data_IF_315107285604
#
_entry.id   IF_315107285604
#
_cell.length_a   1.000
_cell.length_b   1.000
_cell.length_c   1.000
_cell.angle_alpha   90.00
_cell.angle_beta   90.00
_cell.angle_gamma   90.00
#
_symmetry.space_group_name_H-M   'P 1'
#
loop_
_entity.id
_entity.type
_entity.pdbx_description
1 polymer ?
#
# COMPACT_ATOMS: atom_id res chain seq x y z
N UNK A 1 33.17 0.67 26.22
CA UNK A 1 31.78 0.23 26.58
C UNK A 1 30.64 1.09 26.38
N UNK A 2 29.81 2.16 25.68
CA UNK A 2 28.84 2.67 26.03
C UNK A 2 27.88 2.15 25.69
N UNK A 3 26.93 2.06 26.66
CA UNK A 3 25.61 1.28 26.96
C UNK A 3 24.61 2.45 26.51
N UNK A 4 23.75 1.77 25.27
CA UNK A 4 22.95 2.95 24.54
C UNK A 4 21.57 1.76 24.64
N UNK A 5 20.84 2.23 25.70
CA UNK A 5 19.27 1.83 25.57
C UNK A 5 18.61 2.70 25.14
N UNK A 6 18.13 1.99 24.06
CA UNK A 6 16.50 2.52 23.79
C UNK A 6 15.21 1.95 23.87
N UNK A 7 14.79 3.03 24.61
CA UNK A 7 13.92 2.75 25.09
C UNK A 7 12.44 3.01 23.91
N UNK A 8 11.81 2.16 23.85
CA UNK A 8 10.26 2.16 23.01
C UNK A 8 9.70 2.77 23.93
N UNK A 9 8.54 4.30 23.87
CA UNK A 9 7.58 4.58 24.29
C UNK A 9 6.37 4.17 23.37
N UNK A 10 5.66 2.75 23.50
CA UNK A 10 4.30 2.80 22.89
C UNK A 10 3.26 3.61 23.23
N UNK A 11 2.23 4.24 22.93
CA UNK A 11 1.61 5.14 23.30
C UNK A 11 0.39 4.04 22.10
N UNK A 12 -0.57 3.69 22.98
CA UNK A 12 -1.74 3.05 22.23
C UNK A 12 -2.60 4.29 22.44
N UNK A 13 -3.13 5.22 21.92
CA UNK A 13 -5.05 5.62 21.80
C UNK A 13 -5.50 4.92 20.75
N UNK A 14 -6.72 4.56 21.60
CA UNK A 14 -7.93 3.56 20.99
C UNK A 14 -9.06 5.18 20.52
N UNK A 15 -9.61 4.66 19.21
CA UNK A 15 -10.66 5.54 19.50
C UNK A 15 -11.98 4.30 19.10
N UNK A 16 -12.96 4.79 19.80
CA UNK A 16 -14.04 4.29 20.32
C UNK A 16 -15.22 4.74 19.33
N UNK A 17 -16.25 4.25 18.29
CA UNK A 17 -17.06 5.08 17.58
C UNK A 17 -17.92 4.42 18.33
N UNK A 18 -19.05 5.34 18.99
CA UNK A 18 -20.50 5.06 19.62
C UNK A 18 -21.57 5.86 18.79
N UNK A 19 -22.05 5.23 18.03
CA UNK A 19 -23.35 5.46 17.26
C UNK A 19 -24.77 4.75 17.82
N UNK A 20 -25.55 5.52 18.60
CA UNK A 20 -27.11 5.13 19.11
C UNK A 20 -27.93 6.59 19.42
N UNK A 21 -29.15 7.33 19.17
CA UNK A 21 -30.15 7.03 18.46
C UNK A 21 -31.18 8.03 18.57
N UNK A 22 -31.99 8.48 17.65
CA UNK A 22 -32.73 9.26 17.70
C UNK A 22 -33.82 8.62 18.28
N UNK A 23 -35.19 9.77 18.89
CA UNK A 23 -36.22 9.46 19.08
C UNK A 23 -36.72 11.09 19.31
N UNK A 24 -38.19 10.46 18.56
CA UNK A 24 -39.09 12.04 18.62
C UNK A 24 -40.34 12.31 18.99
N UNK A 25 -40.77 13.05 19.35
CA UNK A 25 -42.43 13.16 19.59
C UNK A 25 -42.82 14.77 19.53
N UNK A 26 -43.52 14.51 18.97
CA UNK A 26 -44.47 15.24 18.55
C UNK A 26 -45.71 15.56 19.28
N UNK A 27 -46.44 16.31 20.24
CA UNK A 27 -47.93 16.98 19.53
C UNK A 27 -48.18 18.27 20.59
N UNK A 28 -49.05 19.05 20.04
CA UNK A 28 -50.52 19.76 20.38
C UNK A 28 -50.15 21.47 20.53
N UNK A 29 -50.77 22.05 19.81
CA UNK A 29 -51.37 23.76 19.88
C UNK A 29 -52.21 23.78 20.72
N UNK A 30 -53.18 24.79 20.77
CA UNK A 30 -53.24 26.18 19.42
C UNK A 30 -53.89 27.56 20.68
N UNK A 31 -53.98 29.07 20.48
CA UNK A 31 -54.60 29.89 20.33
C UNK A 31 -53.80 31.08 20.53
N UNK A 32 -53.89 31.92 20.21
CA UNK A 32 -54.75 32.80 19.18
C UNK A 32 -54.53 34.25 18.70
N UNK A 33 -54.59 34.89 17.82
CA UNK A 33 -55.34 36.22 17.59
C UNK A 33 -54.78 36.99 16.62
N UNK A 34 -55.59 37.44 15.04
CA UNK A 34 -55.98 38.58 14.87
C UNK A 34 -55.36 38.96 13.16
N UNK A 35 -55.58 39.04 12.36
CA UNK A 35 -55.61 39.58 11.04
C UNK A 35 -54.94 40.98 10.70
N UNK A 36 -54.15 40.70 9.74
CA UNK A 36 -53.47 41.86 8.60
C UNK A 36 -53.25 41.76 7.41
N UNK A 37 -54.15 42.06 6.37
CA UNK A 37 -53.53 41.74 4.82
C UNK A 37 -53.05 42.43 4.25
N UNK A 38 -51.63 42.23 3.74
CA UNK A 38 -51.07 42.73 2.25
C UNK A 38 -49.88 41.83 2.17
N UNK A 39 -49.81 41.44 0.69
CA UNK A 39 -48.66 40.85 0.15
C UNK A 39 -47.72 42.25 -0.29
N UNK A 40 -46.61 41.88 -0.37
CA UNK A 40 -45.74 41.93 -1.20
C UNK A 40 -44.60 40.89 -1.56
N UNK A 41 -44.39 40.40 -2.71
CA UNK A 41 -43.33 39.65 -3.30
C UNK A 41 -41.96 39.69 -2.03
N UNK A 42 -41.53 38.44 -1.55
CA UNK A 42 -39.92 38.02 -1.27
C UNK A 42 -39.58 36.77 -2.15
N UNK A 43 -38.86 36.93 -2.96
CA UNK A 43 -38.19 36.43 -3.87
C UNK A 43 -36.59 36.24 -2.45
N UNK A 44 -36.68 35.32 -1.66
CA UNK A 44 -35.09 34.52 -1.39
C UNK A 44 -35.49 34.23 -0.08
N UNK A 45 -34.31 32.87 0.03
CA UNK A 45 -33.94 31.98 1.04
C UNK A 45 -34.78 30.59 0.54
N UNK A 46 -34.70 29.51 0.70
CA UNK A 46 -33.09 29.18 0.79
C UNK A 46 -33.00 27.89 -0.43
N UNK A 47 -32.11 27.65 -1.64
CA UNK A 47 -31.98 26.58 -2.11
C UNK A 47 -31.02 26.39 -0.83
N UNK A 48 -31.11 25.10 -0.39
CA UNK A 48 -30.70 24.50 0.95
C UNK A 48 -29.20 23.75 -0.02
N UNK A 49 -28.24 23.75 0.54
CA UNK A 49 -26.84 23.60 -0.24
C UNK A 49 -26.90 21.73 0.35
N UNK A 50 -26.86 21.41 -1.08
CA UNK A 50 -27.08 19.84 -0.53
C UNK A 50 -25.92 19.16 0.07
N UNK A 51 -26.75 18.43 0.63
CA UNK A 51 -25.49 18.07 1.73
C UNK A 51 -24.35 17.15 1.39
N UNK A 52 -24.02 17.33 -0.14
CA UNK A 52 -22.51 16.52 -0.22
C UNK A 52 -21.32 17.35 -0.68
N UNK A 53 -21.00 18.36 -0.23
CA UNK A 53 -20.22 19.41 -0.24
C UNK A 53 -19.44 18.57 1.35
N UNK A 54 -19.67 18.66 2.46
CA UNK A 54 -19.39 17.70 3.58
C UNK A 54 -18.94 16.31 3.54
N UNK A 55 -19.77 15.57 2.51
CA UNK A 55 -19.70 13.97 2.53
C UNK A 55 -18.29 14.07 1.47
N UNK A 56 -18.07 14.67 0.24
CA UNK A 56 -17.12 14.77 -0.66
C UNK A 56 -15.55 15.27 -0.13
N UNK A 57 -16.11 16.32 0.62
CA UNK A 57 -14.62 16.65 1.56
C UNK A 57 -14.01 15.70 2.64
N UNK A 58 -14.99 15.14 3.06
CA UNK A 58 -14.49 14.01 4.12
C UNK A 58 -14.24 12.83 3.22
N UNK A 59 -14.32 12.73 2.29
CA UNK A 59 -13.95 11.33 1.51
C UNK A 59 -12.83 11.56 0.85
N UNK A 60 -12.42 12.88 -0.17
CA UNK A 60 -11.47 13.25 -0.27
C UNK A 60 -10.25 13.48 0.53
N UNK A 61 -10.13 13.77 1.45
CA UNK A 61 -9.10 13.96 2.31
C UNK A 61 -9.21 12.72 2.96
N UNK A 62 -10.00 11.36 2.99
CA UNK A 62 -9.74 9.91 3.72
C UNK A 62 -9.01 9.77 2.80
N UNK A 63 -9.62 10.23 1.10
CA UNK A 63 -8.60 8.61 0.08
C UNK A 63 -7.15 9.69 -0.53
N UNK A 64 -7.21 10.77 -0.10
CA UNK A 64 -5.79 11.59 -0.40
C UNK A 64 -4.51 11.44 0.73
N UNK A 65 -4.97 11.19 1.68
CA UNK A 65 -4.24 10.98 2.85
C UNK A 65 -3.86 9.46 3.24
N UNK A 66 -4.96 8.89 3.80
CA UNK A 66 -4.78 7.33 4.00
C UNK A 66 -4.04 6.50 2.88
N UNK A 67 -4.79 6.81 1.39
CA UNK A 67 -4.20 5.64 0.77
C UNK A 67 -2.64 6.34 0.30
N UNK A 68 -2.33 7.84 0.28
CA UNK A 68 -1.15 8.15 0.39
C UNK A 68 -0.14 7.45 0.90
N UNK A 69 -0.55 7.58 2.45
CA UNK A 69 0.49 6.71 3.42
C UNK A 69 0.68 5.29 3.42
N UNK A 70 -0.46 4.70 2.59
CA UNK A 70 -0.32 3.17 2.84
C UNK A 70 0.43 2.93 1.27
N UNK A 71 0.71 3.41 0.48
CA UNK A 71 1.09 3.17 -0.21
C UNK A 71 2.89 3.26 -0.03
N UNK A 72 3.26 5.02 0.74
CA UNK A 72 4.42 5.16 1.47
C UNK A 72 4.80 4.21 2.40
N UNK A 73 4.01 3.79 2.95
CA UNK A 73 4.48 2.46 3.99
C UNK A 73 4.48 1.08 3.11
N UNK A 74 4.10 1.02 2.46
CA UNK A 74 4.08 -0.08 1.46
C UNK A 74 5.44 0.05 0.55
N UNK A 75 6.24 1.48 0.02
CA UNK A 75 7.45 1.02 -0.77
C UNK A 75 8.14 0.75 0.44
N UNK A 76 8.03 1.62 1.31
CA UNK A 76 9.74 1.52 2.30
C UNK A 76 9.55 -0.24 3.00
N UNK A 77 8.25 -0.86 3.08
CA UNK A 77 8.35 -1.95 3.33
C UNK A 77 9.15 -2.95 2.62
N UNK A 78 8.73 -2.44 1.22
CA UNK A 78 8.86 -3.69 0.08
C UNK A 78 10.46 -3.22 -0.30
N UNK A 79 11.31 -2.05 -0.17
CA UNK A 79 12.56 -1.69 -0.24
C UNK A 79 13.13 -2.49 0.59
N UNK A 80 12.87 -2.36 2.16
CA UNK A 80 13.70 -3.04 3.58
C UNK A 80 13.64 -4.94 3.11
N UNK A 81 12.25 -5.30 2.45
CA UNK A 81 12.44 -6.57 2.24
C UNK A 81 13.31 -7.04 1.29
N UNK A 82 13.59 -6.54 0.31
CA UNK A 82 14.31 -6.39 -0.54
C UNK A 82 15.90 -6.30 -0.09
N UNK A 83 16.62 -5.43 0.51
CA UNK A 83 17.49 -5.41 1.57
C UNK A 83 17.82 -6.80 1.99
N UNK A 84 17.04 -6.63 2.79
CA UNK A 84 17.11 -8.28 3.40
C UNK A 84 17.34 -9.46 3.08
N UNK A 85 16.57 -9.94 1.62
CA UNK A 85 16.68 -10.76 0.95
C UNK A 85 18.10 -11.10 -0.07
N UNK A 86 18.43 -9.40 -0.46
CA UNK A 86 19.81 -9.16 -0.94
C UNK A 86 20.36 -8.17 0.09
N UNK A 87 21.72 -8.63 0.36
CA UNK A 87 22.53 -7.76 1.19
C UNK A 87 23.45 -7.09 0.36
N UNK A 88 23.85 -7.71 -0.77
CA UNK A 88 24.10 -6.22 -2.10
C UNK A 88 23.41 -5.41 -2.45
N UNK A 89 23.76 -4.22 -2.20
CA UNK A 89 22.97 -2.81 -2.52
C UNK A 89 23.08 -2.43 -3.99
N UNK A 90 23.64 -3.07 -4.55
CA UNK A 90 24.17 -2.88 -5.95
C UNK A 90 23.16 -3.96 -6.97
N UNK A 91 22.50 -4.59 -6.64
CA UNK A 91 21.38 -5.44 -7.06
C UNK A 91 20.04 -5.64 -6.11
N UNK A 92 19.95 -4.30 -5.80
CA UNK A 92 18.56 -3.78 -5.12
C UNK A 92 18.44 -2.85 -5.83
N UNK A 93 17.20 -2.88 -6.86
CA UNK A 93 17.01 -1.93 -7.69
C UNK A 93 16.23 -0.61 -6.79
N UNK A 94 16.96 0.74 -7.47
CA UNK A 94 16.44 1.85 -7.00
C UNK A 94 15.03 2.63 -7.13
N UNK A 95 14.33 1.73 -8.79
CA UNK A 95 13.13 2.50 -8.65
C UNK A 95 11.97 1.47 -7.78
N UNK A 96 11.08 1.80 -7.66
CA UNK A 96 9.75 1.25 -6.64
C UNK A 96 8.95 -0.20 -7.45
N UNK A 97 8.91 0.73 -8.72
CA UNK A 97 8.66 -0.56 -9.88
C UNK A 97 9.12 -1.85 -10.21
N UNK A 98 10.63 -1.91 -9.98
CA UNK A 98 11.47 -2.89 -10.00
C UNK A 98 11.97 -3.62 -9.08
N UNK A 99 11.48 -4.99 -8.52
CA UNK A 99 11.66 -6.24 -7.62
C UNK A 99 12.75 -6.89 -8.39
N UNK A 100 13.85 -7.05 -9.11
CA UNK A 100 14.97 -7.79 -9.37
C UNK A 100 16.29 -8.25 -8.61
N UNK A 101 15.69 -8.82 -7.87
CA UNK A 101 17.23 -9.19 -6.98
C UNK A 101 17.67 -10.41 -6.68
N UNK A 102 18.03 -11.03 -7.55
CA UNK A 102 18.64 -12.34 -8.39
C UNK A 102 19.92 -12.19 -8.66
N UNK A 103 20.91 -12.46 -7.98
CA UNK A 103 22.61 -12.31 -8.26
C UNK A 103 22.62 -13.19 -9.73
N UNK A 104 22.92 -12.06 -10.39
CA UNK A 104 23.39 -13.04 -11.74
C UNK A 104 24.00 -14.40 -11.80
N UNK A 105 24.34 -15.36 -12.90
CA UNK A 105 24.95 -15.97 -12.96
C UNK A 105 26.45 -15.34 -12.94
N UNK A 106 27.07 -17.08 -11.87
CA UNK A 106 28.28 -16.65 -11.85
C UNK A 106 28.66 -15.47 -10.96
N UNK A 107 28.04 -14.84 -10.12
CA UNK A 107 28.64 -13.65 -9.92
C UNK A 107 28.05 -13.85 -8.19
N UNK A 108 27.43 -15.21 -7.97
CA UNK A 108 26.88 -15.49 -6.13
C UNK A 108 28.54 -15.51 -5.81
N UNK A 109 28.85 -14.69 -4.35
CA UNK A 109 30.02 -15.12 -3.64
C UNK A 109 30.29 -16.50 -3.10
N UNK A 110 28.87 -17.12 -3.07
CA UNK A 110 29.20 -18.73 -3.19
C UNK A 110 29.78 -19.22 -3.87
N UNK A 111 29.56 -19.33 -4.85
CA UNK A 111 29.66 -19.43 -6.11
C UNK A 111 31.43 -18.93 -6.55
N UNK A 112 31.46 -17.97 -6.72
CA UNK A 112 32.90 -17.35 -6.36
C UNK A 112 33.73 -18.22 -5.20
N UNK A 113 33.24 -18.43 -4.64
CA UNK A 113 34.28 -18.82 -3.06
C UNK A 113 34.25 -20.63 -3.52
N UNK A 114 33.53 -21.28 -4.19
CA UNK A 114 33.95 -22.34 -4.62
C UNK A 114 34.58 -22.85 -5.50
N UNK A 115 34.74 -21.79 -6.69
CA UNK A 115 35.81 -21.88 -7.49
C UNK A 115 37.07 -21.44 -7.49
N UNK A 116 37.38 -20.57 -6.29
CA UNK A 116 38.41 -20.82 -5.34
C UNK A 116 38.77 -21.31 -4.81
N UNK A 117 38.39 -22.38 -3.82
CA UNK A 117 38.42 -23.08 -3.18
C UNK A 117 38.91 -24.46 -3.97
N UNK A 118 37.98 -24.62 -4.96
CA UNK A 118 38.45 -25.63 -6.27
C UNK A 118 40.44 -25.77 -6.88
N UNK A 119 40.31 -23.94 -7.29
CA UNK A 119 41.88 -23.41 -7.35
C UNK A 119 42.72 -23.63 -6.70
N UNK A 120 42.59 -23.84 -5.34
CA UNK A 120 43.62 -24.10 -4.05
C UNK A 120 43.78 -25.51 -3.87
N UNK A 121 42.97 -26.80 -4.65
CA UNK A 121 43.00 -28.03 -4.08
C UNK A 121 44.48 -28.58 -3.94
N UNK A 122 45.16 -28.44 -4.29
CA UNK A 122 46.68 -28.49 -4.71
C UNK A 122 47.25 -28.47 -2.56
N UNK A 123 47.02 -27.26 -2.47
CA UNK A 123 47.27 -26.88 -1.06
C UNK A 123 46.98 -27.34 -0.08
N UNK A 124 45.73 -27.89 -0.01
CA UNK A 124 45.38 -29.06 0.62
C UNK A 124 44.97 -30.80 0.62
N UNK A 125 46.25 -31.00 -0.03
CA UNK A 125 46.47 -32.44 -0.56
C UNK A 125 46.26 -33.41 0.68
N UNK A 126 46.51 -33.05 2.16
CA UNK A 126 46.05 -33.52 3.66
C UNK A 126 44.84 -33.28 3.65
N UNK A 127 43.85 -32.60 3.13
CA UNK A 127 42.46 -32.36 4.05
C UNK A 127 41.35 -32.17 2.43
N UNK A 128 41.65 -32.82 1.33
CA UNK A 128 40.70 -33.22 0.35
C UNK A 128 39.38 -32.96 0.85
N UNK A 129 39.16 -34.53 1.20
CA UNK A 129 37.45 -34.62 2.08
C UNK A 129 37.06 -33.53 2.30
N UNK A 130 37.36 -32.76 3.26
CA UNK A 130 37.07 -31.35 4.08
C UNK A 130 36.49 -29.89 3.16
N UNK A 131 38.12 -30.29 2.24
CA UNK A 131 37.36 -29.23 1.20
C UNK A 131 36.80 -29.35 0.40
N UNK A 132 36.55 -30.48 -0.34
CA UNK A 132 35.60 -31.44 -1.30
C UNK A 132 34.09 -30.81 -0.22
N UNK A 133 33.75 -31.15 1.06
CA UNK A 133 32.51 -30.78 1.81
C UNK A 133 32.53 -28.92 1.71
N UNK A 134 33.24 -28.26 1.92
CA UNK A 134 32.89 -26.87 1.61
C UNK A 134 32.57 -26.20 0.36
N UNK A 135 33.35 -26.80 -0.92
CA UNK A 135 33.05 -26.89 -2.25
C UNK A 135 31.74 -27.17 -2.10
N UNK A 136 31.35 -28.18 -2.08
CA UNK A 136 29.59 -28.46 -1.91
C UNK A 136 28.84 -28.10 -1.40
N UNK A 137 29.34 -27.79 0.13
CA UNK A 137 28.52 -26.69 0.57
C UNK A 137 28.38 -24.97 -0.14
N UNK A 138 29.28 -24.55 -0.39
CA UNK A 138 28.88 -23.62 -1.64
C UNK A 138 28.22 -23.54 -2.32
N UNK A 139 28.15 -24.68 -3.29
CA UNK A 139 27.43 -25.10 -4.07
C UNK A 139 25.82 -25.14 -4.17
N UNK A 140 25.51 -25.50 -2.37
CA UNK A 140 24.44 -25.76 -2.16
C UNK A 140 23.71 -25.01 -1.68
N UNK A 141 24.20 -23.70 -0.79
CA UNK A 141 24.17 -22.52 -0.84
C UNK A 141 23.82 -21.53 -1.76
N UNK A 142 24.62 -21.38 -2.69
CA UNK A 142 24.37 -20.99 -3.78
C UNK A 142 22.73 -21.15 -4.30
N UNK A 143 22.26 -22.28 -4.36
CA UNK A 143 21.11 -23.08 -4.90
C UNK A 143 20.33 -22.43 -3.76
N UNK A 144 20.22 -22.37 -2.91
CA UNK A 144 19.20 -21.71 -1.74
C UNK A 144 19.03 -20.30 -1.52
N UNK A 145 20.00 -20.07 -1.88
CA UNK A 145 20.19 -18.27 -2.19
C UNK A 145 19.31 -17.98 -2.95
N UNK A 146 19.32 -18.37 -4.17
CA UNK A 146 19.00 -18.52 -5.61
C UNK A 146 17.25 -18.82 -5.47
N UNK A 147 17.17 -19.62 -4.62
CA UNK A 147 15.95 -20.05 -4.44
C UNK A 147 14.51 -18.90 -3.80
N UNK A 148 15.88 -18.79 -2.62
CA UNK A 148 14.81 -17.87 -1.51
C UNK A 148 14.54 -16.36 -2.20
N UNK A 149 15.34 -16.02 -3.12
CA UNK A 149 15.60 -14.71 -3.63
C UNK A 149 14.19 -15.17 -4.49
N UNK A 150 14.17 -15.48 -5.26
CA UNK A 150 12.71 -16.67 -5.94
C UNK A 150 11.34 -16.18 -5.92
N UNK A 151 11.68 -17.43 -4.41
CA UNK A 151 10.53 -17.25 -3.45
C UNK A 151 9.60 -16.23 -2.65
N UNK A 152 10.96 -15.40 -2.21
CA UNK A 152 10.70 -14.27 -1.31
C UNK A 152 10.34 -13.19 -2.34
N UNK A 153 10.69 -12.80 -3.80
CA UNK A 153 9.90 -12.14 -4.89
C UNK A 153 8.42 -12.39 -4.69
N UNK A 154 8.30 -13.61 -5.01
CA UNK A 154 6.83 -14.30 -5.19
C UNK A 154 5.95 -14.10 -4.51
N UNK A 155 7.03 -13.57 -3.12
CA UNK A 155 6.20 -13.59 -1.61
C UNK A 155 5.66 -12.40 -1.48
N UNK A 156 5.96 -11.34 -2.25
CA UNK A 156 5.80 -9.87 -2.27
C UNK A 156 5.12 -9.21 -3.19
N UNK A 157 3.68 -10.41 -3.99
CA UNK A 157 3.47 -10.13 -5.17
C UNK A 157 2.30 -9.11 -5.29
N UNK A 158 1.43 -9.06 -4.20
CA UNK A 158 0.29 -8.45 -3.94
C UNK A 158 0.89 -7.01 -3.61
N UNK A 159 2.04 -6.41 -2.98
CA UNK A 159 2.59 -5.44 -2.03
C UNK A 159 2.64 -4.95 -3.64
N UNK A 160 3.53 -5.40 -4.11
CA UNK A 160 3.96 -5.08 -5.81
C UNK A 160 2.80 -4.27 -6.79
N UNK A 161 1.76 -5.85 -6.51
CA UNK A 161 1.11 -5.00 -7.50
C UNK A 161 0.19 -3.81 -7.47
N UNK A 162 -0.30 -4.04 -5.78
CA UNK A 162 -0.76 -2.46 -5.43
C UNK A 162 0.29 -1.22 -5.96
N UNK A 163 1.73 -1.64 -5.39
CA UNK A 163 2.35 -0.50 -5.99
C UNK A 163 1.98 0.41 -6.94
N UNK A 164 2.51 -0.58 -7.94
CA UNK A 164 2.28 -0.33 -9.27
C UNK A 164 1.34 -0.57 -10.12
N UNK A 165 0.55 -1.16 -10.21
CA UNK A 165 -1.15 -0.50 -10.51
C UNK A 165 -2.26 -0.48 -9.94
N UNK A 166 -2.38 -0.78 -8.59
CA UNK A 166 -3.70 -0.51 -7.95
C UNK A 166 -3.85 0.95 -7.58
N UNK A 167 -2.67 1.62 -7.30
CA UNK A 167 -2.40 2.77 -6.60
C UNK A 167 -2.42 3.57 -7.70
N UNK A 168 -2.02 3.33 -8.53
CA UNK A 168 -1.60 4.27 -10.02
C UNK A 168 -2.88 4.65 -10.64
N UNK A 169 -3.98 3.13 -10.77
CA UNK A 169 -4.88 3.53 -11.10
C UNK A 169 -6.42 4.23 -9.80
N UNK A 170 -6.06 4.24 -8.75
CA UNK A 170 -6.86 5.22 -7.48
C UNK A 170 -6.59 6.67 -7.47
N UNK A 171 -5.31 6.59 -8.15
CA UNK A 171 -4.51 8.14 -8.62
C UNK A 171 -5.18 8.57 -9.60
N UNK A 172 -5.32 8.27 -10.53
CA UNK A 172 -6.01 8.47 -11.74
C UNK A 172 -7.31 9.10 -11.67
N UNK A 173 -7.90 7.77 -10.72
CA UNK A 173 -9.79 7.99 -10.52
C UNK A 173 -9.94 9.02 -9.48
N UNK A 174 -8.92 9.03 -8.64
CA UNK A 174 -8.96 10.38 -7.40
C UNK A 174 -8.83 11.68 -8.84
N UNK A 175 -7.23 12.11 -9.54
CA UNK A 175 -7.47 13.23 -10.28
C UNK A 175 -8.83 13.41 -11.25
N UNK A 176 -9.40 12.54 -11.58
CA UNK A 176 -10.59 12.49 -12.88
C UNK A 176 -12.13 13.01 -11.71
N UNK A 177 -11.63 12.70 -10.73
CA UNK A 177 -12.97 13.39 -9.79
C UNK A 177 -12.61 14.54 -9.12
N UNK A 178 -11.38 15.07 -8.99
CA UNK A 178 -10.97 16.50 -9.18
C UNK A 178 -11.93 17.12 -10.12
N UNK A 179 -11.03 16.82 -11.43
CA UNK A 179 -11.59 17.51 -12.67
C UNK A 179 -13.36 17.12 -12.95
N UNK A 180 -14.26 16.65 -12.43
CA UNK A 180 -15.43 16.51 -12.53
C UNK A 180 -15.99 16.82 -11.45
N UNK A 181 -15.40 17.48 -10.36
CA UNK A 181 -16.04 18.18 -8.80
C UNK A 181 -15.86 19.70 -10.06
N UNK A 182 -14.34 19.80 -10.19
CA UNK A 182 -14.29 21.78 -10.74
C UNK A 182 -15.41 21.81 -12.16
N UNK A 183 -15.49 20.87 -12.98
CA UNK A 183 -16.53 20.66 -13.78
C UNK A 183 -18.14 20.88 -13.32
N UNK A 184 -18.44 20.46 -12.38
CA UNK A 184 -19.54 20.40 -11.85
C UNK A 184 -19.81 22.21 -11.08
N UNK A 185 -18.74 22.65 -10.26
CA UNK A 185 -18.80 23.76 -9.62
C UNK A 185 -19.26 25.12 -10.21
N UNK A 186 -18.35 24.79 -11.91
CA UNK A 186 -18.27 25.54 -12.79
C UNK A 186 -19.60 25.93 -13.53
N UNK A 187 -20.14 24.50 -13.98
CA UNK A 187 -21.73 24.43 -14.63
C UNK A 187 -22.80 25.14 -13.67
N UNK A 188 -22.49 24.57 -12.15
CA UNK A 188 -23.49 25.27 -11.16
C UNK A 188 -23.55 26.69 -11.28
N UNK A 189 -22.15 27.62 -11.11
CA UNK A 189 -22.14 28.77 -11.41
C UNK A 189 -22.65 29.42 -12.48
N UNK A 190 -22.23 28.78 -13.60
CA UNK A 190 -22.99 29.52 -15.17
C UNK A 190 -24.26 29.44 -14.89
N UNK A 191 -25.43 28.53 -14.14
CA UNK A 191 -26.56 28.30 -14.34
C UNK A 191 -27.24 29.47 -13.16
N UNK A 192 -26.56 29.29 -12.35
CA UNK A 192 -26.85 30.75 -10.99
C UNK A 192 -26.80 31.81 -11.45
N UNK A 193 -25.94 32.13 -12.35
CA UNK A 193 -25.85 33.45 -13.33
C UNK A 193 -26.47 34.12 -14.10
N UNK A 194 -27.07 32.38 -15.11
CA UNK A 194 -27.90 32.78 -16.02
C UNK A 194 -28.41 31.57 -16.50
N UNK A 195 -29.52 31.26 -15.89
CA UNK A 195 -30.80 30.18 -15.70
C UNK A 195 -30.98 30.20 -17.17
N UNK A 196 -30.36 29.20 -18.24
CA UNK A 196 -31.30 28.80 -19.39
C UNK A 196 -31.37 27.27 -19.49
N UNK A 197 -32.65 26.82 -20.00
CA UNK A 197 -32.43 25.36 -20.27
C UNK A 197 -31.18 24.27 -20.60
N UNK A 198 -30.68 24.86 -21.45
CA UNK A 198 -29.02 24.36 -22.19
C UNK A 198 -28.39 24.30 -20.70
N UNK A 199 -28.08 25.15 -20.04
CA UNK A 199 -26.98 25.36 -18.92
C UNK A 199 -27.70 24.58 -17.75
N UNK A 200 -28.52 24.26 -17.43
CA UNK A 200 -29.12 23.64 -16.76
C UNK A 200 -29.23 21.85 -16.95
N UNK A 201 -29.08 21.74 -18.70
CA UNK A 201 -29.04 20.25 -18.78
C UNK A 201 -27.78 20.38 -18.95
N UNK A 202 -26.58 20.49 -18.76
CA UNK A 202 -25.10 20.74 -18.60
C UNK A 202 -24.60 20.75 -17.31
N UNK A 203 -25.53 21.59 -16.33
CA UNK A 203 -25.66 20.84 -15.14
C UNK A 203 -25.41 19.79 -14.63
N UNK A 204 -27.29 19.46 -14.90
CA UNK A 204 -26.98 18.19 -14.62
C UNK A 204 -26.51 16.88 -14.93
N UNK A 205 -25.93 16.91 -16.36
CA UNK A 205 -25.27 16.49 -16.53
C UNK A 205 -23.50 16.05 -15.78
N UNK A 206 -23.24 17.21 -16.16
CA UNK A 206 -21.80 17.47 -15.06
C UNK A 206 -22.23 16.73 -13.48
N UNK A 207 -23.25 17.02 -12.86
CA UNK A 207 -23.46 16.31 -11.49
C UNK A 207 -23.53 14.71 -11.53
N UNK A 208 -23.83 13.95 -12.65
CA UNK A 208 -24.36 12.87 -13.45
C UNK A 208 -22.40 12.37 -13.24
N UNK A 209 -22.08 12.81 -14.61
CA UNK A 209 -20.77 12.54 -14.04
C UNK A 209 -19.95 12.41 -13.28
N UNK A 210 -20.07 13.28 -11.91
CA UNK A 210 -19.31 13.62 -11.16
C UNK A 210 -19.83 12.23 -9.81
N UNK A 211 -21.10 12.04 -9.48
CA UNK A 211 -21.55 11.02 -9.21
C UNK A 211 -21.46 9.66 -9.53
N UNK A 212 -21.11 9.65 -10.73
CA UNK A 212 -20.46 8.06 -11.14
C UNK A 212 -19.46 8.00 -10.79
N UNK A 213 -18.66 8.76 -11.14
CA UNK A 213 -17.11 9.07 -11.15
C UNK A 213 -16.90 9.09 -9.12
N UNK A 214 -17.72 9.66 -9.01
CA UNK A 214 -17.58 9.22 -7.58
C UNK A 214 -17.98 7.51 -7.15
N UNK A 215 -18.96 7.25 -7.11
CA UNK A 215 -18.95 5.67 -7.09
C UNK A 215 -18.27 4.71 -7.41
N UNK A 216 -17.42 4.99 -8.40
CA UNK A 216 -16.50 4.21 -8.47
C UNK A 216 -15.06 4.35 -8.13
N UNK A 217 -14.98 5.64 -7.45
CA UNK A 217 -14.02 5.72 -6.09
C UNK A 217 -14.41 4.73 -4.94
N UNK A 218 -15.60 4.87 -4.76
CA UNK A 218 -16.17 4.31 -3.78
C UNK A 218 -15.62 2.65 -3.74
N UNK A 219 -16.08 2.62 -4.86
CA UNK A 219 -16.38 0.55 -5.01
C UNK A 219 -15.21 0.27 -5.18
N UNK A 220 -13.94 1.46 -5.31
CA UNK A 220 -12.32 0.38 -5.70
C UNK A 220 -11.83 0.71 -4.16
N UNK A 221 -12.24 1.99 -3.20
CA UNK A 221 -11.83 1.72 -1.62
C UNK A 221 -12.44 0.85 -0.85
N UNK A 222 -13.78 0.36 -1.40
CA UNK A 222 -14.14 -0.61 -0.60
C UNK A 222 -13.51 -1.92 -0.23
N UNK A 223 -12.24 -1.95 -1.84
CA UNK A 223 -11.57 -3.49 -1.92
C UNK A 223 -10.45 -3.22 -0.77
N UNK A 224 -9.85 -2.24 -0.43
CA UNK A 224 -8.83 -1.92 -0.01
C UNK A 224 -8.67 -2.93 1.24
N UNK A 225 -9.92 -2.99 2.09
CA UNK A 225 -9.51 -3.51 3.49
C UNK A 225 -8.87 -5.29 3.23
N UNK A 226 -9.41 -5.85 2.11
CA UNK A 226 -9.05 -6.71 1.32
C UNK A 226 -7.73 -7.14 1.18
N UNK A 227 -7.43 -5.41 0.35
CA UNK A 227 -6.20 -5.93 -0.31
C UNK A 227 -4.91 -5.72 1.17
N UNK A 228 -5.13 -5.04 2.25
CA UNK A 228 -4.60 -5.15 3.34
C UNK A 228 -4.54 -6.70 3.82
N UNK A 229 -5.22 -7.37 4.14
CA UNK A 229 -5.30 -8.47 4.70
C UNK A 229 -4.20 -9.42 4.06
N UNK A 230 -3.98 -9.24 2.22
CA UNK A 230 -3.55 -9.94 1.62
C UNK A 230 -1.92 -9.33 1.84
N UNK A 231 -1.69 -8.35 2.30
CA UNK A 231 -0.44 -7.98 2.20
C UNK A 231 0.35 -8.08 3.65
N UNK A 232 -0.68 -8.02 4.82
CA UNK A 232 -0.73 -8.96 5.60
C UNK A 232 -0.06 -10.31 6.01
N UNK A 233 -0.73 -11.56 4.80
CA UNK A 233 -0.26 -12.39 4.64
C UNK A 233 1.10 -12.82 3.92
N UNK A 234 1.61 -11.86 3.20
CA UNK A 234 2.60 -11.91 2.40
C UNK A 234 3.44 -11.53 3.45
N UNK A 235 3.94 -10.74 4.66
CA UNK A 235 4.63 -10.58 5.17
C UNK A 235 4.84 -11.75 6.21
N UNK A 236 3.90 -12.37 6.43
CA UNK A 236 4.12 -14.28 7.18
C UNK A 236 4.78 -15.15 6.33
N UNK A 237 3.98 -14.82 4.84
CA UNK A 237 5.15 -15.75 3.87
C UNK A 237 6.60 -15.27 3.64
N UNK A 238 6.97 -13.98 3.46
CA UNK A 238 8.02 -13.28 3.15
C UNK A 238 9.27 -14.30 4.49
N UNK A 239 8.30 -13.89 5.89
CA UNK A 239 9.39 -14.58 7.07
C UNK A 239 9.46 -16.06 7.35
N UNK A 240 8.57 -16.86 7.04
CA UNK A 240 8.52 -17.72 6.45
C UNK A 240 9.65 -18.81 5.62
N UNK A 241 9.51 -17.89 4.42
CA UNK A 241 10.78 -18.30 3.68
C UNK A 241 12.06 -17.67 3.99
N UNK A 242 12.68 -16.84 4.83
CA UNK A 242 13.52 -16.62 5.50
C UNK A 242 14.11 -17.54 6.33
N UNK A 243 13.27 -17.60 7.23
CA UNK A 243 13.20 -19.35 8.23
C UNK A 243 13.64 -19.98 7.65
N UNK A 244 12.94 -20.58 6.56
CA UNK A 244 13.18 -21.47 5.93
C UNK A 244 14.54 -21.82 5.26
N UNK A 245 15.02 -20.51 4.69
CA UNK A 245 16.12 -20.46 3.79
C UNK A 245 17.53 -20.67 4.90
N UNK A 246 17.72 -19.85 6.39
CA UNK A 246 18.34 -20.14 7.37
C UNK A 246 18.48 -20.92 8.06
N UNK A 247 17.49 -21.70 8.11
CA UNK A 247 17.82 -23.43 9.00
C UNK A 247 17.89 -24.10 8.35
N UNK A 248 18.00 -23.84 6.44
CA UNK A 248 18.56 -25.01 5.78
C UNK A 248 20.47 -24.27 5.33
N UNK A 249 20.84 -23.04 5.42
CA UNK A 249 21.80 -22.60 5.26
C UNK A 249 22.83 -22.96 6.30
N UNK A 250 22.31 -23.12 7.83
CA UNK A 250 22.56 -23.60 8.98
C UNK A 250 22.88 -25.08 8.51
N UNK A 251 22.39 -25.57 8.14
CA UNK A 251 22.31 -27.63 8.28
C UNK A 251 23.58 -27.91 7.25
N UNK A 252 23.38 -26.67 5.84
CA UNK A 252 25.06 -27.31 5.08
C UNK A 252 26.16 -26.63 6.02
N UNK A 253 26.06 -25.72 6.19
CA UNK A 253 27.07 -24.98 7.12
C UNK A 253 27.68 -26.05 8.77
N UNK A 254 26.47 -26.35 9.32
CA UNK A 254 27.25 -27.42 10.51
C UNK A 254 27.65 -28.75 9.96
N UNK A 255 27.32 -28.89 8.41
CA UNK A 255 28.02 -30.58 7.80
C UNK A 255 29.62 -30.03 7.60
N UNK A 256 29.74 -29.04 6.98
CA UNK A 256 31.33 -28.59 7.05
C UNK A 256 31.92 -28.56 8.41
N UNK A 257 31.36 -28.04 9.56
CA UNK A 257 32.14 -27.79 10.92
C UNK A 257 32.39 -29.41 11.56
N UNK A 258 31.93 -30.21 10.61
CA UNK A 258 31.86 -31.32 11.10
C UNK A 258 32.37 -32.24 10.65
N UNK A 259 33.40 -31.54 9.25
CA UNK A 259 34.25 -32.31 8.65
C UNK A 259 36.16 -32.60 9.43
N UNK A 260 36.80 -33.49 9.03
CA UNK A 260 38.17 -33.35 9.63
C UNK A 260 39.06 -32.61 8.64
N UNK A 261 39.55 -31.51 9.18
CA UNK A 261 40.91 -30.73 8.82
C UNK A 261 42.09 -31.44 9.67
#
# INVERSE_FOLDING_TARGET
>A
MPNVQLHVVMTDEMYSFDEAKKDEQNKKQPDADADKIQAPIEITSSVAEPEGRGAFRKLFMKLGEKVGTVKEMLCKLADSMMRVMQQNPKLVPEAESRMEIECPANEDPMELLAVSLEGMRENFSSHIPALQACISACAKLTMLRRSFHKRGRRAIHFIRTFINVDYVLLNNQRKELIKCREEMDFAKHEYANNPTEQKKEACNKAITKFNEQSEEVFKTLGTMQSKKEKHRLELFKILDEMRKYHRNAAQECLLVCKSKW
#
